data_IF_593374242589
#
_entry.id   IF_593374242589
#
_cell.length_a   1.000
_cell.length_b   1.000
_cell.length_c   1.000
_cell.angle_alpha   90.00
_cell.angle_beta   90.00
_cell.angle_gamma   90.00
#
_symmetry.space_group_name_H-M   'P 1'
#
loop_
_entity.id
_entity.type
_entity.pdbx_description
1 polymer ?
#
# COMPACT_ATOMS: atom_id res chain seq x y z
N UNK A 1 -8.35 -24.14 -21.80
CA UNK A 1 -8.37 -22.41 -20.74
C UNK A 1 -9.28 -21.51 -20.02
N UNK A 2 -10.42 -21.58 -21.33
CA UNK A 2 -11.47 -20.33 -20.96
C UNK A 2 -11.99 -20.71 -19.33
N UNK A 3 -12.39 -22.23 -19.11
CA UNK A 3 -12.73 -22.41 -17.85
C UNK A 3 -11.84 -22.21 -17.09
N UNK A 4 -11.01 -22.51 -16.84
CA UNK A 4 -9.78 -21.86 -15.76
C UNK A 4 -9.70 -20.92 -15.52
N UNK A 5 -9.73 -20.00 -16.35
CA UNK A 5 -10.32 -18.64 -16.18
C UNK A 5 -11.40 -18.13 -15.16
N UNK A 6 -12.40 -18.50 -15.65
CA UNK A 6 -13.63 -18.27 -15.00
C UNK A 6 -13.79 -18.90 -13.39
N UNK A 7 -13.29 -19.98 -13.29
CA UNK A 7 -13.14 -20.52 -11.48
C UNK A 7 -11.82 -19.73 -11.09
N UNK A 8 -11.07 -19.34 -11.50
CA UNK A 8 -9.63 -18.30 -11.16
C UNK A 8 -10.54 -16.70 -10.67
N UNK A 9 -11.38 -16.42 -11.93
CA UNK A 9 -11.86 -14.91 -11.23
C UNK A 9 -12.81 -15.10 -9.73
N UNK A 10 -13.59 -16.15 -10.32
CA UNK A 10 -14.43 -16.40 -8.70
C UNK A 10 -13.94 -16.56 -7.99
N UNK A 11 -12.71 -17.32 -7.74
CA UNK A 11 -11.73 -17.20 -6.26
C UNK A 11 -11.41 -16.07 -5.87
N UNK A 12 -11.09 -15.17 -7.22
CA UNK A 12 -10.06 -14.05 -6.70
C UNK A 12 -11.28 -13.28 -6.27
N UNK A 13 -12.64 -12.86 -6.84
CA UNK A 13 -13.99 -11.97 -6.44
C UNK A 13 -14.28 -12.56 -4.78
N UNK A 14 -14.17 -13.86 -4.19
CA UNK A 14 -14.65 -14.29 -3.44
C UNK A 14 -13.95 -13.62 -2.07
N UNK A 15 -12.55 -14.08 -2.74
CA UNK A 15 -11.41 -13.41 -2.02
C UNK A 15 -11.18 -11.81 -1.43
N UNK A 16 -11.57 -11.04 -2.36
CA UNK A 16 -11.90 -9.73 -2.10
C UNK A 16 -13.39 -9.12 -1.38
N UNK A 17 -14.02 -10.11 -1.47
CA UNK A 17 -15.57 -9.76 -0.59
C UNK A 17 -15.23 -10.12 0.88
N UNK A 18 -14.61 -11.56 0.94
CA UNK A 18 -14.30 -11.40 1.99
C UNK A 18 -12.80 -10.64 2.80
N UNK A 19 -12.17 -9.85 2.51
CA UNK A 19 -11.21 -8.51 2.51
C UNK A 19 -12.42 -7.30 2.54
N UNK A 20 -13.37 -7.31 2.10
CA UNK A 20 -14.53 -5.73 2.44
C UNK A 20 -14.98 -6.39 3.33
N UNK A 21 -15.45 -7.24 3.46
CA UNK A 21 -16.34 -8.01 4.85
C UNK A 21 -15.12 -7.55 6.11
N UNK A 22 -14.10 -8.10 6.10
CA UNK A 22 -13.03 -7.95 7.21
C UNK A 22 -12.78 -6.26 7.64
N UNK A 23 -12.32 -5.78 6.21
CA UNK A 23 -12.10 -4.48 6.57
C UNK A 23 -13.41 -3.17 7.37
N UNK A 24 -14.39 -3.73 6.65
CA UNK A 24 -16.01 -2.89 7.30
C UNK A 24 -16.47 -3.31 8.35
N UNK A 25 -16.43 -4.79 8.79
CA UNK A 25 -16.91 -5.45 10.09
C UNK A 25 -16.16 -4.76 11.11
N UNK A 26 -14.68 -5.14 11.14
CA UNK A 26 -13.94 -4.77 12.42
C UNK A 26 -13.83 -3.35 13.00
N UNK A 27 -14.19 -2.25 12.00
CA UNK A 27 -14.02 -0.97 12.49
C UNK A 27 -15.16 -0.49 12.94
N UNK A 28 -16.42 -1.75 12.07
CA UNK A 28 -17.96 -0.99 12.91
C UNK A 28 -18.14 -1.83 14.32
N UNK A 29 -17.47 -2.76 14.61
CA UNK A 29 -17.83 -3.69 16.11
C UNK A 29 -17.20 -3.21 16.64
N UNK A 30 -15.84 -2.02 16.43
CA UNK A 30 -14.82 -1.68 17.55
C UNK A 30 -16.14 0.11 18.04
N UNK A 31 -16.33 0.39 17.02
CA UNK A 31 -17.07 1.47 16.57
C UNK A 31 -18.44 1.96 17.78
N UNK A 32 -19.28 0.30 17.15
CA UNK A 32 -20.53 -0.38 17.94
C UNK A 32 -19.88 -0.46 19.65
N UNK A 33 -19.09 -1.08 19.91
CA UNK A 33 -18.38 -1.32 20.94
C UNK A 33 -18.37 0.02 22.13
N UNK A 34 -18.05 0.76 21.33
CA UNK A 34 -17.62 2.02 21.79
C UNK A 34 -18.33 3.12 22.23
N UNK A 35 -19.67 3.20 21.22
CA UNK A 35 -20.64 3.61 21.48
C UNK A 35 -22.07 2.92 22.15
N UNK A 36 -21.87 1.65 22.39
CA UNK A 36 -22.66 0.84 23.47
C UNK A 36 -22.33 1.02 24.97
N UNK A 37 -20.78 1.17 25.44
CA UNK A 37 -20.19 1.52 26.51
C UNK A 37 -19.88 3.25 26.65
N UNK A 38 -20.75 3.86 25.81
CA UNK A 38 -20.75 5.36 25.89
C UNK A 38 -22.13 5.72 26.63
N UNK A 39 -23.19 4.59 25.90
CA UNK A 39 -24.85 4.64 26.65
C UNK A 39 -25.03 4.09 27.66
N UNK A 40 -24.36 2.96 28.00
CA UNK A 40 -24.40 2.18 29.24
C UNK A 40 -23.39 3.15 30.25
N UNK A 41 -22.63 3.98 30.19
CA UNK A 41 -21.97 4.32 31.01
C UNK A 41 -21.97 4.75 32.46
N UNK A 42 -23.61 4.71 32.84
CA UNK A 42 -23.67 4.81 34.02
C UNK A 42 -23.61 4.05 35.10
N UNK A 43 -24.60 2.79 34.85
CA UNK A 43 -24.90 1.65 34.81
C UNK A 43 -23.84 0.70 34.45
N UNK A 44 -22.42 0.78 34.11
CA UNK A 44 -21.36 0.06 33.98
C UNK A 44 -20.80 -0.17 35.70
N UNK A 45 -19.90 -1.09 36.37
CA UNK A 45 -19.66 -1.31 37.23
C UNK A 45 -18.18 -0.27 36.96
N UNK A 46 -17.84 0.17 38.69
CA UNK A 46 -16.61 0.82 38.94
C UNK A 46 -15.45 0.55 37.96
N UNK A 47 -15.32 -0.72 38.27
CA UNK A 47 -14.19 -1.66 37.23
C UNK A 47 -13.65 -0.77 36.33
N UNK A 48 -15.33 -0.76 35.05
CA UNK A 48 -15.00 -0.18 33.78
C UNK A 48 -15.02 1.10 33.63
N UNK A 49 -15.54 2.12 34.21
CA UNK A 49 -15.99 3.41 34.33
C UNK A 49 -14.81 4.17 33.66
N UNK A 50 -13.27 3.59 33.86
CA UNK A 50 -12.45 4.21 33.07
C UNK A 50 -12.09 3.89 31.40
N UNK A 51 -13.09 2.90 31.16
CA UNK A 51 -13.05 2.42 29.89
C UNK A 51 -14.34 2.89 28.79
N UNK A 52 -15.45 3.76 29.57
CA UNK A 52 -15.88 4.45 28.83
C UNK A 52 -15.74 5.69 28.23
N UNK A 53 -15.92 5.52 26.58
CA UNK A 53 -15.33 6.82 25.87
C UNK A 53 -15.60 8.37 26.52
N UNK A 54 -16.77 8.57 26.88
CA UNK A 54 -17.18 9.84 27.51
C UNK A 54 -16.81 10.94 26.44
N UNK A 55 -16.97 10.58 24.96
CA UNK A 55 -17.14 11.48 23.78
C UNK A 55 -18.06 12.66 23.72
N UNK A 56 -17.82 13.43 23.64
CA UNK A 56 -18.83 14.88 23.56
C UNK A 56 -18.77 15.83 25.05
N UNK A 57 -17.87 15.37 26.17
CA UNK A 57 -17.85 15.91 27.48
C UNK A 57 -16.93 17.67 27.11
N UNK A 58 -16.16 17.12 26.86
CA UNK A 58 -15.09 18.62 26.89
C UNK A 58 -14.34 18.51 25.24
N UNK A 59 -14.23 17.63 24.63
CA UNK A 59 -14.20 17.78 22.93
C UNK A 59 -15.08 16.59 22.11
N UNK A 60 -15.27 16.36 21.11
CA UNK A 60 -16.27 15.44 20.20
C UNK A 60 -14.81 14.17 19.62
N UNK A 61 -13.95 14.18 20.74
CA UNK A 61 -12.68 13.05 20.50
C UNK A 61 -12.41 12.14 21.83
N UNK A 62 -11.44 11.03 21.75
CA UNK A 62 -11.19 10.90 22.73
C UNK A 62 -10.02 11.43 23.97
N UNK A 63 -10.81 11.85 25.07
CA UNK A 63 -9.60 12.86 25.30
C UNK A 63 -8.42 12.12 26.32
N UNK A 64 -6.65 12.13 25.53
CA UNK A 64 -6.40 11.45 25.85
C UNK A 64 -6.19 12.10 27.85
N UNK A 65 -5.88 13.18 28.43
CA UNK A 65 -5.76 14.06 29.22
C UNK A 65 -6.39 13.27 30.43
N UNK A 66 -8.14 13.06 30.18
CA UNK A 66 -8.99 12.85 31.45
C UNK A 66 -9.10 11.75 31.51
N UNK A 67 -8.74 11.07 30.20
CA UNK A 67 -9.73 9.17 30.12
C UNK A 67 -8.93 8.70 29.44
N UNK A 68 -7.44 8.75 29.60
CA UNK A 68 -6.54 8.03 28.77
C UNK A 68 -6.79 5.99 28.57
N UNK A 69 -7.63 5.48 29.46
CA UNK A 69 -7.40 3.95 29.52
C UNK A 69 -8.37 3.81 28.22
N UNK A 70 -9.90 5.25 28.15
CA UNK A 70 -11.15 4.65 27.11
C UNK A 70 -10.11 4.82 25.55
N UNK A 71 -9.30 6.25 26.21
CA UNK A 71 -8.60 6.14 24.25
C UNK A 71 -7.34 5.19 23.78
N UNK A 72 -6.92 4.64 24.79
CA UNK A 72 -5.90 3.62 24.80
C UNK A 72 -6.96 2.17 24.22
N UNK A 73 -8.08 1.93 24.98
CA UNK A 73 -8.44 0.61 24.35
C UNK A 73 -9.78 0.81 23.27
N UNK A 74 -10.08 2.13 22.76
CA UNK A 74 -10.48 2.27 21.82
C UNK A 74 -10.01 2.72 20.38
N UNK A 75 -8.76 3.18 20.41
CA UNK A 75 -8.64 3.93 19.63
C UNK A 75 -7.09 3.45 19.44
N UNK A 76 -5.80 3.26 20.54
CA UNK A 76 -4.72 3.40 20.50
C UNK A 76 -4.36 1.75 20.23
N UNK A 77 -4.95 0.68 20.77
CA UNK A 77 -4.85 -0.78 20.79
C UNK A 77 -5.17 -1.20 19.22
N UNK A 78 -6.22 -1.13 18.54
CA UNK A 78 -6.53 -1.66 17.96
C UNK A 78 -5.72 -1.09 16.21
N UNK A 79 -5.57 0.26 16.38
CA UNK A 79 -4.21 0.44 15.72
C UNK A 79 -3.06 0.10 15.88
N UNK A 80 -2.72 0.10 17.13
CA UNK A 80 -1.49 -0.40 17.22
C UNK A 80 -1.44 -2.31 16.87
N UNK A 81 -2.27 -2.76 17.09
CA UNK A 81 -2.33 -4.11 16.14
C UNK A 81 -2.23 -4.53 14.81
N UNK A 82 -2.92 -3.43 14.22
CA UNK A 82 -3.02 -3.78 12.88
C UNK A 82 -1.53 -3.03 12.23
N UNK A 83 -0.89 -2.24 12.98
CA UNK A 83 0.21 -1.69 12.14
C UNK A 83 1.23 -2.79 12.99
N UNK A 84 1.22 -3.58 13.46
CA UNK A 84 2.36 -4.60 14.23
C UNK A 84 1.85 -5.91 12.77
N UNK A 85 0.58 -6.15 12.77
CA UNK A 85 0.01 -7.04 11.98
C UNK A 85 0.56 -6.64 10.72
N UNK A 86 0.80 -5.60 9.98
CA UNK A 86 1.20 -5.37 9.08
C UNK A 86 2.98 -5.05 8.79
N UNK A 87 3.42 -4.76 9.89
CA UNK A 87 5.05 -4.72 10.30
C UNK A 87 5.02 -6.73 9.89
N UNK A 88 4.94 -7.37 10.77
CA UNK A 88 4.99 -8.53 10.45
C UNK A 88 5.14 -9.27 9.41
N UNK A 89 3.90 -8.23 8.38
CA UNK A 89 3.83 -9.18 7.29
C UNK A 89 4.72 -8.79 6.25
N UNK A 90 5.53 -7.27 6.32
CA UNK A 90 6.22 -6.68 5.56
C UNK A 90 7.66 -7.81 6.28
N UNK A 91 7.87 -7.80 7.23
CA UNK A 91 9.05 -8.32 7.30
C UNK A 91 9.02 -10.25 6.66
N UNK A 92 8.04 -10.89 6.65
CA UNK A 92 7.48 -12.12 5.66
C UNK A 92 7.70 -11.99 4.19
N UNK A 93 7.20 -10.61 4.08
CA UNK A 93 7.53 -10.33 2.45
C UNK A 93 8.37 -10.41 2.51
N UNK A 94 9.65 -9.79 3.12
CA UNK A 94 10.82 -8.89 2.47
C UNK A 94 11.93 -10.80 2.38
N UNK A 95 11.60 -11.59 3.84
CA UNK A 95 12.45 -12.62 3.43
C UNK A 95 11.78 -13.26 2.56
N UNK A 96 10.91 -13.84 2.46
CA UNK A 96 10.24 -14.30 0.83
C UNK A 96 10.70 -14.02 -0.17
N UNK A 97 11.02 -12.61 -0.24
CA UNK A 97 11.27 -11.99 -1.82
C UNK A 97 12.95 -12.38 -1.30
N UNK A 98 13.54 -12.23 -0.46
CA UNK A 98 15.00 -12.31 -0.57
C UNK A 98 14.76 -14.15 -0.82
N UNK A 99 14.29 -14.76 -0.59
CA UNK A 99 14.61 -16.88 -0.90
C UNK A 99 14.34 -16.88 -2.09
N UNK A 100 12.75 -16.30 -2.86
CA UNK A 100 12.78 -16.16 -4.45
C UNK A 100 13.66 -15.98 -5.25
N UNK A 101 15.05 -14.41 -4.80
CA UNK A 101 15.30 -14.24 -5.85
C UNK A 101 16.76 -15.13 -5.52
N UNK A 102 17.12 -15.86 -4.58
CA UNK A 102 18.01 -16.89 -4.02
C UNK A 102 17.76 -18.15 -5.23
N UNK A 103 16.42 -18.91 -5.08
CA UNK A 103 16.53 -20.13 -5.36
C UNK A 103 15.81 -19.62 -7.77
N UNK A 104 15.73 -18.44 -7.89
CA UNK A 104 15.97 -17.75 -9.12
C UNK A 104 17.41 -17.85 -9.97
N UNK A 105 18.43 -17.20 -8.55
CA UNK A 105 19.83 -17.50 -8.95
C UNK A 105 20.02 -19.17 -9.61
N UNK A 106 19.22 -19.31 -8.93
CA UNK A 106 20.02 -21.57 -8.94
C UNK A 106 19.30 -21.87 -9.68
N UNK A 107 18.25 -21.09 -10.33
CA UNK A 107 17.63 -22.03 -11.75
C UNK A 107 18.35 -22.09 -13.09
N UNK A 108 18.76 -22.93 -13.86
CA UNK A 108 18.98 -23.14 -14.71
C UNK A 108 18.24 -22.61 -15.69
N UNK A 109 19.06 -21.87 -16.86
CA UNK A 109 18.35 -20.78 -18.12
C UNK A 109 18.17 -21.84 -19.33
N UNK A 110 17.05 -22.48 -19.15
CA UNK A 110 16.19 -22.94 -20.11
C UNK A 110 14.94 -22.20 -20.74
N UNK A 111 14.89 -22.16 -21.60
CA UNK A 111 13.89 -21.18 -22.75
C UNK A 111 12.10 -21.21 -21.49
N UNK A 112 12.50 -21.99 -21.07
CA UNK A 112 10.65 -22.42 -20.18
C UNK A 112 10.98 -21.66 -18.46
N UNK A 113 12.45 -21.98 -17.98
CA UNK A 113 12.46 -21.29 -16.80
C UNK A 113 12.45 -20.18 -16.50
N UNK A 114 13.40 -19.33 -17.94
CA UNK A 114 13.35 -17.94 -18.36
C UNK A 114 11.82 -17.64 -18.46
N UNK A 115 10.69 -18.07 -19.05
CA UNK A 115 9.27 -17.21 -18.67
C UNK A 115 9.17 -17.41 -17.26
N UNK A 116 9.21 -18.51 -16.53
CA UNK A 116 8.84 -18.69 -14.69
C UNK A 116 9.46 -17.49 -13.76
N UNK A 117 10.82 -17.43 -14.29
CA UNK A 117 11.75 -16.07 -13.38
C UNK A 117 11.31 -14.85 -13.75
N UNK A 118 10.67 -14.61 -14.87
CA UNK A 118 10.27 -13.42 -15.05
C UNK A 118 9.05 -13.22 -14.36
N UNK A 119 7.98 -13.84 -14.60
CA UNK A 119 6.35 -14.15 -13.75
C UNK A 119 6.56 -13.94 -12.48
N UNK A 120 7.81 -14.88 -11.75
CA UNK A 120 8.28 -14.70 -10.19
C UNK A 120 8.45 -13.47 -9.66
N UNK A 121 9.67 -12.75 -10.68
CA UNK A 121 9.99 -11.61 -10.20
C UNK A 121 8.92 -10.35 -10.43
N UNK A 122 8.46 -10.55 -11.19
CA UNK A 122 7.28 -9.27 -11.49
C UNK A 122 6.01 -9.95 -9.90
N UNK A 123 5.98 -11.00 -9.50
CA UNK A 123 4.81 -11.02 -8.73
C UNK A 123 5.31 -10.43 -7.42
N UNK A 124 6.63 -10.86 -7.12
CA UNK A 124 7.52 -10.18 -5.81
C UNK A 124 7.68 -8.80 -5.99
N UNK A 125 8.50 -8.46 -6.78
CA UNK A 125 8.22 -6.74 -6.88
C UNK A 125 7.17 -6.52 -6.75
N UNK A 126 5.85 -7.17 -7.44
CA UNK A 126 4.34 -6.18 -6.89
C UNK A 126 4.32 -5.94 -5.25
N UNK A 127 4.09 -7.25 -4.61
CA UNK A 127 4.10 -7.76 -3.49
C UNK A 127 5.15 -6.59 -2.86
N UNK A 128 5.90 -6.83 -2.41
CA UNK A 128 7.43 -5.75 -1.94
C UNK A 128 6.89 -4.22 -2.33
N UNK A 129 6.30 -3.90 -3.42
CA UNK A 129 6.13 -2.99 -3.65
C UNK A 129 4.91 -2.15 -2.81
N UNK A 130 3.89 -2.86 -2.81
CA UNK A 130 2.81 -3.38 -2.19
C UNK A 130 3.27 -3.14 -0.59
N UNK A 131 4.13 -3.96 0.14
CA UNK A 131 4.31 -4.29 0.98
C UNK A 131 5.15 -2.50 1.76
N UNK A 132 6.33 -2.14 0.96
CA UNK A 132 6.94 -0.71 1.45
C UNK A 132 5.45 0.08 1.28
N UNK A 133 5.09 0.64 0.67
CA UNK A 133 3.69 1.57 0.33
C UNK A 133 3.01 1.54 1.54
N UNK A 134 2.58 0.41 1.93
CA UNK A 134 1.75 -0.05 3.37
C UNK A 134 2.67 0.57 4.42
N UNK A 135 3.85 0.51 4.39
CA UNK A 135 4.80 0.87 5.52
C UNK A 135 5.13 2.02 5.56
N UNK A 136 5.06 2.59 4.50
CA UNK A 136 5.46 4.22 4.51
C UNK A 136 4.45 5.07 4.50
N UNK A 137 3.37 4.27 4.59
CA UNK A 137 2.09 5.49 4.30
C UNK A 137 0.78 5.25 5.47
N UNK A 138 1.49 4.15 6.48
CA UNK A 138 0.96 4.17 8.07
C UNK A 138 1.42 3.94 8.92
N UNK A 139 3.05 3.29 8.44
CA UNK A 139 3.96 3.14 9.81
C UNK A 139 4.28 4.36 9.96
N UNK A 140 5.09 5.46 9.32
CA UNK A 140 5.62 6.65 9.61
C UNK A 140 4.69 7.74 10.11
N UNK A 141 3.40 7.40 10.08
CA UNK A 141 2.19 8.11 10.58
C UNK A 141 1.95 8.02 12.16
N UNK A 142 1.92 6.49 12.46
CA UNK A 142 2.16 5.60 13.28
C UNK A 142 2.86 6.15 14.44
N UNK A 143 4.27 6.63 13.96
CA UNK A 143 5.66 6.27 14.36
C UNK A 143 5.57 7.69 15.09
N UNK A 144 5.54 8.82 14.31
CA UNK A 144 4.89 10.46 15.05
C UNK A 144 4.29 10.23 15.80
N UNK A 145 2.82 9.52 15.19
CA UNK A 145 1.71 10.07 17.06
C UNK A 145 2.32 9.12 18.16
N UNK A 146 3.12 8.24 17.96
CA UNK A 146 3.39 7.70 19.30
C UNK A 146 4.61 8.50 20.03
N UNK A 147 5.41 8.99 18.60
CA UNK A 147 6.54 10.06 19.77
C UNK A 147 5.58 11.28 20.17
N UNK A 148 4.99 11.30 19.81
CA UNK A 148 4.28 12.85 19.90
C UNK A 148 3.16 12.31 20.95
N UNK A 149 2.74 11.36 21.37
CA UNK A 149 1.84 10.89 22.63
C UNK A 149 2.65 10.79 23.92
N UNK A 150 4.12 10.53 23.62
CA UNK A 150 5.50 9.93 24.53
C UNK A 150 6.04 10.96 24.88
N UNK A 151 6.39 12.18 23.75
CA UNK A 151 7.26 12.85 24.22
C UNK A 151 7.04 14.68 24.65
N UNK A 152 5.49 14.47 24.01
CA UNK A 152 4.62 16.02 24.44
C UNK A 152 4.01 16.12 25.48
N UNK A 153 4.13 16.36 26.80
CA UNK A 153 3.51 16.65 27.75
C UNK A 153 2.05 17.44 27.49
N UNK A 154 1.06 17.46 28.01
CA UNK A 154 -0.60 18.17 27.80
C UNK A 154 -0.69 18.91 28.56
N UNK A 155 -0.70 20.26 29.04
CA UNK A 155 -0.91 21.02 27.72
C UNK A 155 0.87 21.24 26.84
N UNK A 156 0.75 21.30 26.03
CA UNK A 156 2.19 21.16 25.02
C UNK A 156 2.20 22.85 25.02
N UNK A 157 3.30 23.50 25.11
CA UNK A 157 3.76 25.05 25.76
C UNK A 157 5.11 25.02 24.87
N UNK A 158 5.17 26.18 24.09
CA UNK A 158 6.36 26.53 23.46
C UNK A 158 6.36 25.77 21.89
N UNK A 159 8.11 25.41 21.77
CA UNK A 159 8.14 24.50 20.81
C UNK A 159 7.55 23.06 20.67
N UNK A 160 6.97 22.75 21.96
CA UNK A 160 6.28 21.28 21.64
C UNK A 160 4.99 21.56 21.28
N UNK A 161 4.46 22.37 21.24
CA UNK A 161 2.93 22.87 20.45
C UNK A 161 2.91 22.71 19.24
N UNK A 162 4.43 23.40 18.42
CA UNK A 162 4.39 23.77 17.29
C UNK A 162 4.66 22.53 16.03
N UNK A 163 5.61 21.62 17.27
CA UNK A 163 6.08 20.30 17.01
C UNK A 163 4.65 19.30 16.73
N UNK A 164 3.85 19.19 17.51
CA UNK A 164 2.28 18.98 17.44
C UNK A 164 1.45 19.50 16.42
N UNK A 165 1.71 21.05 15.95
CA UNK A 165 0.43 21.16 14.27
C UNK A 165 1.57 20.81 13.61
N UNK A 166 2.53 20.44 13.49
CA UNK A 166 3.33 19.78 12.37
C UNK A 166 2.80 18.61 12.09
N UNK A 167 2.92 17.72 12.84
CA UNK A 167 2.51 15.72 12.72
C UNK A 167 0.97 16.09 12.53
N UNK A 168 0.08 16.60 13.33
CA UNK A 168 -1.00 16.80 12.90
C UNK A 168 -1.39 17.52 11.31
N UNK A 169 -0.64 17.95 10.79
CA UNK A 169 -0.86 18.45 9.69
C UNK A 169 -0.27 17.55 9.03
N UNK A 170 0.52 16.56 9.35
CA UNK A 170 1.07 15.54 8.16
C UNK A 170 -0.14 14.59 8.19
N UNK A 171 -0.34 14.17 9.55
CA UNK A 171 -1.22 12.90 9.60
C UNK A 171 -3.02 13.38 8.65
N UNK A 172 -3.38 14.72 8.86
CA UNK A 172 -4.09 15.27 8.05
C UNK A 172 -4.36 15.39 6.87
N UNK A 173 -2.71 15.41 5.88
CA UNK A 173 -2.08 15.08 4.44
C UNK A 173 -2.01 13.84 3.93
N UNK A 174 -2.72 12.52 4.73
CA UNK A 174 -1.74 11.23 4.65
C UNK A 174 -3.01 10.99 3.16
N UNK A 175 -4.38 11.25 3.91
CA UNK A 175 -5.26 10.69 2.11
C UNK A 175 -4.22 11.10 0.58
N UNK A 176 -3.75 12.52 1.11
CA UNK A 176 -2.61 13.14 -0.26
C UNK A 176 -1.29 11.96 -0.40
N UNK A 177 -0.85 11.83 0.45
CA UNK A 177 0.02 11.07 0.08
C UNK A 177 0.03 9.72 -0.17
N UNK A 178 -1.54 9.27 0.39
CA UNK A 178 -1.91 7.47 -0.54
C UNK A 178 -2.38 7.87 -1.59
N UNK A 179 -2.67 8.94 -2.29
CA UNK A 179 -3.31 9.32 -3.98
C UNK A 179 -1.91 9.19 -4.43
N UNK A 180 -0.83 10.13 -4.17
CA UNK A 180 0.32 10.34 -5.55
C UNK A 180 1.21 8.80 -4.80
N UNK A 181 1.12 8.11 -4.16
CA UNK A 181 1.83 6.67 -3.99
C UNK A 181 1.22 5.80 -4.67
N UNK A 182 -0.26 5.95 -4.70
CA UNK A 182 -1.10 4.92 -5.05
C UNK A 182 -1.40 5.07 -6.61
N UNK A 183 -1.98 6.28 -6.65
CA UNK A 183 -2.84 6.58 -7.87
C UNK A 183 -2.06 7.22 -9.18
N UNK A 184 -0.91 8.42 -8.53
CA UNK A 184 0.14 9.09 -9.46
C UNK A 184 1.13 7.96 -9.70
N UNK A 185 1.17 6.42 -10.05
CA UNK A 185 1.67 5.97 -10.98
C UNK A 185 2.03 6.02 -12.69
N UNK A 186 3.14 6.62 -13.14
CA UNK A 186 3.25 6.58 -14.33
C UNK A 186 2.41 5.53 -15.28
N UNK A 187 2.25 4.37 -14.72
CA UNK A 187 1.19 3.57 -15.65
C UNK A 187 -0.11 3.80 -15.79
N UNK A 188 -0.91 4.29 -14.30
CA UNK A 188 -1.98 4.55 -14.42
C UNK A 188 -2.03 6.27 -14.96
N UNK A 189 -1.25 6.74 -14.86
CA UNK A 189 -1.08 8.02 -15.55
C UNK A 189 -1.36 7.96 -17.10
N UNK A 190 -0.50 7.30 -17.86
CA UNK A 190 -0.50 6.83 -19.17
C UNK A 190 -1.52 6.04 -19.46
N UNK A 191 -2.57 5.54 -18.85
CA UNK A 191 -3.77 4.70 -19.25
C UNK A 191 -4.76 5.87 -19.34
N UNK A 192 -5.09 6.78 -17.94
CA UNK A 192 -5.74 7.70 -17.90
C UNK A 192 -5.79 8.71 -19.22
N UNK A 193 -4.37 9.44 -19.26
CA UNK A 193 -4.44 10.25 -20.44
C UNK A 193 -4.79 9.37 -21.66
N UNK A 194 -4.49 8.03 -21.75
CA UNK A 194 -4.74 7.61 -23.15
C UNK A 194 -6.45 7.23 -23.26
N UNK A 195 -7.40 7.18 -22.71
CA UNK A 195 -8.28 7.06 -22.44
C UNK A 195 -8.94 8.91 -22.35
N UNK A 196 -8.39 9.42 -22.10
CA UNK A 196 -8.91 11.13 -21.77
C UNK A 196 -8.50 11.93 -23.26
N UNK A 197 -7.92 10.57 -24.33
CA UNK A 197 -7.95 11.38 -25.81
C UNK A 197 -6.31 12.37 -25.57
N UNK A 198 -5.64 12.30 -24.79
CA UNK A 198 -4.63 13.25 -24.87
C UNK A 198 -3.70 12.97 -25.70
N UNK A 199 -3.99 12.99 -26.90
CA UNK A 199 -2.85 12.49 -28.44
C UNK A 199 -1.56 13.48 -27.84
N UNK A 200 -0.77 13.23 -27.12
CA UNK A 200 0.80 14.05 -27.63
C UNK A 200 0.93 14.33 -29.15
N UNK A 201 0.88 15.66 -29.82
CA UNK A 201 1.17 16.13 -30.80
C UNK A 201 2.40 15.60 -31.11
N UNK A 202 2.46 14.17 -31.88
CA UNK A 202 3.72 13.86 -32.29
C UNK A 202 4.13 14.62 -33.22
N UNK A 203 5.58 15.53 -32.65
CA UNK A 203 6.57 15.83 -32.96
C UNK A 203 7.06 14.82 -34.20
N UNK A 204 6.45 15.02 -35.73
CA UNK A 204 6.68 14.17 -36.19
C UNK A 204 8.31 15.07 -37.14
N UNK A 205 9.18 14.02 -36.23
CA UNK A 205 10.72 14.99 -36.72
C UNK A 205 11.19 13.35 -37.64
N UNK A 206 10.48 13.77 -38.79
CA UNK A 206 11.01 12.45 -39.97
C UNK A 206 12.77 12.65 -39.94
N UNK A 207 13.15 12.55 -39.37
CA UNK A 207 14.91 12.51 -39.74
C UNK A 207 14.85 11.19 -41.11
N UNK A 208 14.93 11.76 -42.29
CA UNK A 208 15.23 11.17 -43.64
C UNK A 208 16.14 10.46 -43.16
N UNK A 209 17.03 9.57 -43.13
CA UNK A 209 17.75 8.56 -43.19
C UNK A 209 17.97 7.94 -44.59
N UNK A 210 18.35 8.57 -46.14
CA UNK A 210 18.47 7.82 -46.96
C UNK A 210 19.62 6.94 -46.99
N UNK A 211 19.82 5.94 -46.40
CA UNK A 211 20.58 4.73 -47.06
C UNK A 211 20.13 3.69 -47.82
N UNK A 212 20.47 4.45 -49.10
CA UNK A 212 20.94 3.48 -50.28
C UNK A 212 21.78 2.14 -50.06
N UNK A 213 21.56 0.78 -49.96
CA UNK A 213 22.19 -0.42 -50.03
C UNK A 213 21.21 -1.02 -50.79
N UNK A 214 21.82 -1.06 -52.40
CA UNK A 214 21.70 -2.06 -53.80
C UNK A 214 22.23 -3.23 -53.25
N UNK A 215 22.01 -4.55 -53.10
CA UNK A 215 22.66 -5.45 -53.31
C UNK A 215 22.42 -6.88 -53.99
N UNK A 216 22.96 -6.62 -55.03
CA UNK A 216 22.86 -7.44 -56.79
C UNK A 216 23.55 -8.74 -56.28
N UNK A 217 22.91 -9.65 -55.99
CA UNK A 217 23.77 -11.15 -56.31
C UNK A 217 24.03 -11.53 -57.45
N UNK A 218 25.41 -12.28 -58.05
CA UNK A 218 25.54 -13.08 -58.92
C UNK A 218 26.47 -13.54 -58.65
N UNK A 219 27.02 -15.15 -59.08
CA UNK A 219 28.08 -16.08 -58.74
C UNK A 219 28.91 -16.24 -59.28
N UNK A 220 30.42 -16.94 -59.39
CA UNK A 220 31.36 -16.68 -59.97
C UNK A 220 31.20 -18.24 -60.94
N UNK A 221 31.44 -17.25 -62.33
CA UNK A 221 31.84 -18.77 -63.61
C UNK A 221 33.22 -19.61 -63.54
N UNK A 222 33.59 -20.44 -62.94
CA UNK A 222 34.71 -21.23 -63.42
C UNK A 222 34.04 -22.21 -64.29
N UNK A 223 34.88 -21.72 -65.58
CA UNK A 223 34.97 -22.60 -66.84
C UNK A 223 36.24 -23.76 -67.00
N UNK A 224 35.63 -24.72 -66.90
CA UNK A 224 36.72 -26.17 -67.41
C UNK A 224 36.77 -26.76 -68.74
N UNK A 225 37.55 -26.69 -68.99
CA UNK A 225 38.09 -28.10 -69.82
C UNK A 225 38.09 -27.85 -71.26
N UNK A 226 38.80 -27.74 -72.57
CA UNK A 226 39.90 -28.67 -73.42
C UNK A 226 41.07 -27.92 -73.11
#
# INVERSE_FOLDING_TARGET
MRIQGIHQKKKEFKRFLWYCLYAFSVPALITGGALTMQELGDTVPHALKPFVPRLGGFNCFFEQNTNTAAFLVWFTLPIALIVLCNFILYIKTVVYCYKVKKEIENMKDTTSHKKERKKLLTTDQQRMNMAVKLFLVMGISWVFESISVCTIPVPATGAAQIIQIIFDTINCLQGVFIFCIFILKTKFLRVLKKKLGIKYLRRSSQSTTSGATATTYLMPTSTARM
#
